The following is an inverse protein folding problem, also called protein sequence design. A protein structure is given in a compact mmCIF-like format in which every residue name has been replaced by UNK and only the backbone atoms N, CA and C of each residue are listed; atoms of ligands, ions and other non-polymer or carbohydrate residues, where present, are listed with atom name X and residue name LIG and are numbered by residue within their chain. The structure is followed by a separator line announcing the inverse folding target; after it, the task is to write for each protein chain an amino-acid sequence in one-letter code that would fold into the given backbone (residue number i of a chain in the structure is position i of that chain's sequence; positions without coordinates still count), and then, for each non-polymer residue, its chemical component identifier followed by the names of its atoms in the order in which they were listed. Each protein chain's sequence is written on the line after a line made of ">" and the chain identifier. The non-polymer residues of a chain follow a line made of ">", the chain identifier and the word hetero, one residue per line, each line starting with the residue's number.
data_IF_288851195982
#
_entry.id   IF_288851195982
#
_cell.length_a   1.000
_cell.length_b   1.000
_cell.length_c   1.000
_cell.angle_alpha   90.00
_cell.angle_beta   90.00
_cell.angle_gamma   90.00
#
_symmetry.space_group_name_H-M   'P 1'
#
loop_
_entity.id
_entity.type
_entity.pdbx_description
1 polymer ?
#
# COMPACT_ATOMS: atom_id res chain seq x y z
N UNK A 1 19.98 1.78 -34.26
CA UNK A 1 19.07 1.23 -33.05
C UNK A 1 19.84 -0.04 -33.38
N UNK A 2 20.77 -0.46 -32.65
CA UNK A 2 21.36 -1.74 -32.10
C UNK A 2 20.60 -2.48 -31.55
N UNK A 3 20.42 -4.05 -31.93
CA UNK A 3 19.38 -4.73 -31.47
C UNK A 3 19.32 -5.45 -30.07
N UNK A 4 18.42 -5.67 -29.51
CA UNK A 4 19.04 -5.44 -27.96
C UNK A 4 19.60 -6.85 -27.31
N UNK A 5 20.85 -6.80 -26.35
CA UNK A 5 21.54 -8.33 -26.29
C UNK A 5 20.25 -9.89 -25.74
N UNK A 6 20.76 -10.64 -25.90
CA UNK A 6 20.12 -11.66 -25.57
C UNK A 6 20.00 -11.88 -24.52
N UNK A 7 18.84 -11.98 -23.62
CA UNK A 7 18.14 -12.76 -22.42
C UNK A 7 19.19 -13.96 -21.55
N UNK A 8 19.78 -13.18 -20.73
CA UNK A 8 20.44 -14.52 -19.54
C UNK A 8 19.65 -15.11 -18.77
N UNK A 9 19.48 -16.41 -19.31
CA UNK A 9 18.15 -16.92 -18.38
C UNK A 9 18.67 -17.49 -16.44
N UNK A 10 17.22 -16.88 -16.06
CA UNK A 10 17.29 -17.64 -15.03
C UNK A 10 18.11 -17.32 -13.71
N UNK A 11 18.27 -16.39 -12.76
CA UNK A 11 18.81 -16.73 -11.38
C UNK A 11 17.62 -16.92 -10.93
N UNK A 12 17.82 -17.69 -10.33
CA UNK A 12 17.31 -18.79 -8.92
C UNK A 12 16.62 -17.95 -8.30
N UNK A 13 15.17 -18.10 -8.30
CA UNK A 13 14.60 -17.39 -6.76
C UNK A 13 15.34 -17.92 -5.36
N UNK A 14 16.09 -17.05 -4.92
CA UNK A 14 16.58 -17.54 -3.63
C UNK A 14 15.41 -18.26 -2.60
N UNK A 15 15.21 -19.13 -2.53
CA UNK A 15 14.37 -19.45 -1.76
C UNK A 15 14.40 -19.02 0.24
N UNK A 16 13.66 -18.19 -0.13
CA UNK A 16 13.17 -17.82 1.67
C UNK A 16 13.03 -18.80 2.21
N UNK A 17 13.46 -19.30 3.86
CA UNK A 17 13.66 -20.28 4.32
C UNK A 17 11.59 -19.84 4.78
N UNK A 18 11.15 -21.10 4.49
CA UNK A 18 10.17 -21.65 4.49
C UNK A 18 9.56 -21.73 6.19
N UNK A 19 9.93 -20.68 6.85
CA UNK A 19 10.06 -20.23 7.93
C UNK A 19 8.43 -20.02 9.22
N UNK A 20 7.68 -19.89 7.60
CA UNK A 20 5.99 -19.14 8.09
C UNK A 20 4.90 -20.65 7.30
N UNK A 21 3.96 -20.74 8.58
CA UNK A 21 3.02 -21.94 8.02
C UNK A 21 2.30 -21.25 6.73
N UNK A 22 1.84 -22.03 6.04
CA UNK A 22 1.07 -21.28 4.57
C UNK A 22 -0.03 -20.80 5.14
N UNK A 23 -0.32 -19.34 4.76
CA UNK A 23 -1.41 -18.30 5.28
C UNK A 23 -2.57 -19.02 5.11
N UNK A 24 -3.48 -19.08 6.31
CA UNK A 24 -4.60 -19.51 6.30
C UNK A 24 -5.64 -18.92 5.39
N UNK A 25 -6.28 -19.44 4.19
CA UNK A 25 -7.00 -18.69 3.54
C UNK A 25 -7.84 -17.76 4.26
N UNK A 26 -8.40 -16.66 4.26
CA UNK A 26 -8.59 -15.35 4.26
C UNK A 26 -10.37 -15.76 4.76
N UNK A 27 -11.14 -15.63 5.61
CA UNK A 27 -12.59 -16.04 6.16
C UNK A 27 -13.02 -15.73 4.87
N UNK A 28 -14.04 -16.14 4.40
CA UNK A 28 -14.84 -16.04 3.31
C UNK A 28 -16.21 -15.05 3.48
N UNK A 29 -16.21 -13.86 3.77
CA UNK A 29 -17.06 -13.27 4.57
C UNK A 29 -17.03 -11.92 3.66
N UNK A 30 -18.24 -10.94 4.23
CA UNK A 30 -18.42 -9.85 3.95
C UNK A 30 -17.36 -8.22 4.46
N UNK A 31 -16.25 -8.60 4.85
CA UNK A 31 -15.35 -7.87 5.61
C UNK A 31 -14.17 -8.21 4.22
N UNK A 32 -14.22 -8.77 3.51
CA UNK A 32 -13.11 -9.17 2.37
C UNK A 32 -13.63 -8.54 1.64
N UNK A 33 -14.88 -8.72 1.03
CA UNK A 33 -15.70 -7.91 -0.29
C UNK A 33 -15.59 -7.02 -0.19
N UNK A 34 -15.41 -6.08 1.25
CA UNK A 34 -15.78 -4.77 1.41
C UNK A 34 -14.64 -4.02 1.63
N UNK A 35 -13.29 -4.92 1.88
CA UNK A 35 -11.52 -3.76 1.63
C UNK A 35 -11.56 -4.03 0.00
N UNK A 36 -11.38 -5.26 -0.46
CA UNK A 36 -11.57 -5.43 -2.14
C UNK A 36 -12.23 -4.18 -2.93
N UNK A 37 -13.77 -3.85 -2.45
CA UNK A 37 -14.87 -2.98 -3.31
C UNK A 37 -14.13 -1.40 -2.90
N UNK A 38 -13.97 -1.03 -1.10
CA UNK A 38 -13.66 0.08 -1.14
C UNK A 38 -11.89 0.46 -1.39
N UNK A 39 -11.26 -0.14 -1.38
CA UNK A 39 -9.51 -0.27 -1.97
C UNK A 39 -9.37 0.30 -3.65
N UNK A 40 -10.82 -0.66 -4.39
CA UNK A 40 -11.05 -0.34 -6.06
C UNK A 40 -10.90 1.42 -6.39
N UNK A 41 -11.74 1.76 -5.28
CA UNK A 41 -12.36 3.18 -5.50
C UNK A 41 -11.85 4.08 -5.26
N UNK A 42 -10.80 4.04 -3.90
CA UNK A 42 -9.81 4.92 -3.29
C UNK A 42 -8.37 4.39 -3.78
N UNK A 43 -7.94 4.11 -4.96
CA UNK A 43 -6.56 3.20 -5.30
C UNK A 43 -6.95 3.89 -6.97
N UNK A 44 -5.36 3.99 -7.58
CA UNK A 44 -5.56 4.14 -8.94
C UNK A 44 -6.12 3.48 -9.58
N UNK A 45 -6.50 3.87 -11.31
CA UNK A 45 -7.21 3.10 -12.24
C UNK A 45 -6.09 2.22 -12.21
N UNK A 46 -4.66 2.56 -12.17
CA UNK A 46 -4.03 1.24 -12.69
C UNK A 46 -3.66 0.09 -11.61
N UNK A 47 -4.09 0.39 -10.57
CA UNK A 47 -3.82 -0.24 -9.19
C UNK A 47 -4.67 -1.95 -9.82
N UNK A 48 -3.40 -2.95 -9.54
CA UNK A 48 -3.65 -4.28 -9.54
C UNK A 48 -4.27 -4.72 -8.13
N UNK A 49 -5.89 -4.96 -7.84
CA UNK A 49 -5.55 -5.86 -7.21
C UNK A 49 -6.45 -7.08 -6.93
N UNK A 50 -5.44 -8.13 -6.30
CA UNK A 50 -6.23 -9.19 -5.83
C UNK A 50 -6.32 -10.18 -4.37
N UNK A 51 -7.33 -10.18 -4.12
CA UNK A 51 -7.38 -10.53 -2.76
C UNK A 51 -7.59 -11.73 -2.46
N UNK A 52 -7.76 -12.95 -3.41
CA UNK A 52 -8.18 -14.14 -3.57
C UNK A 52 -6.93 -14.98 -3.48
N UNK A 53 -5.92 -14.51 -4.32
CA UNK A 53 -4.71 -15.15 -4.40
C UNK A 53 -4.05 -15.72 -3.25
N UNK A 54 -2.70 -16.44 -3.18
CA UNK A 54 -2.39 -17.19 -2.24
C UNK A 54 -1.28 -15.42 -1.38
N UNK A 55 -1.36 -14.65 -1.90
CA UNK A 55 -0.19 -13.40 -1.83
C UNK A 55 -1.21 -12.13 -1.96
N UNK A 56 -1.97 -11.90 -1.30
CA UNK A 56 -3.42 -10.44 -1.16
C UNK A 56 -2.12 -9.78 -1.42
N UNK A 57 -2.37 -8.84 -2.48
CA UNK A 57 -1.60 -7.73 -2.86
C UNK A 57 -2.77 -6.36 -3.54
N UNK A 58 -1.69 -5.09 -3.20
CA UNK A 58 -2.33 -4.28 -4.54
C UNK A 58 -1.24 -3.63 -4.41
N UNK A 59 -1.13 -3.52 -6.21
CA UNK A 59 0.04 -3.06 -6.49
C UNK A 59 -0.27 -1.85 -7.60
N UNK A 60 0.43 -0.85 -7.15
CA UNK A 60 0.35 0.22 -7.93
C UNK A 60 1.48 0.72 -8.72
N UNK A 61 1.64 0.81 -10.15
CA UNK A 61 2.67 1.32 -10.91
C UNK A 61 3.69 2.79 -10.00
N UNK A 62 4.71 2.11 -9.93
CA UNK A 62 5.33 3.28 -8.57
C UNK A 62 5.65 4.61 -8.87
N UNK A 63 5.18 5.18 -10.66
CA UNK A 63 5.15 6.46 -10.76
C UNK A 63 4.10 7.12 -10.49
N UNK A 64 3.02 6.53 -10.90
CA UNK A 64 1.38 6.93 -10.10
C UNK A 64 1.64 6.92 -8.34
N UNK A 65 1.94 6.45 -7.61
CA UNK A 65 2.07 5.96 -6.36
C UNK A 65 3.11 6.91 -5.79
N UNK A 66 4.35 7.38 -5.93
CA UNK A 66 4.76 7.85 -5.32
C UNK A 66 4.51 9.60 -5.92
N UNK A 67 4.62 10.33 -4.71
CA UNK A 67 4.68 11.32 -4.28
C UNK A 67 5.79 12.68 -4.68
N UNK A 68 6.70 11.79 -4.69
CA UNK A 68 7.59 12.62 -5.59
C UNK A 68 8.63 11.52 -6.49
N UNK A 69 8.88 11.70 -7.66
CA UNK A 69 9.97 11.17 -8.32
C UNK A 69 11.07 12.10 -8.57
N UNK A 70 12.25 11.57 -8.68
CA UNK A 70 13.68 12.53 -9.43
C UNK A 70 14.63 11.81 -9.55
N UNK A 71 14.64 11.80 -11.11
CA UNK A 71 15.79 11.24 -12.19
C UNK A 71 16.70 12.01 -12.63
N UNK A 72 18.08 11.05 -11.85
CA UNK A 72 19.19 11.77 -11.96
C UNK A 72 20.56 11.09 -12.64
N UNK A 73 21.88 11.90 -13.15
CA UNK A 73 22.69 10.80 -13.53
C UNK A 73 23.34 10.55 -12.59
N UNK A 74 24.06 9.67 -12.56
CA UNK A 74 25.24 9.33 -11.36
C UNK A 74 26.10 10.61 -11.22
N UNK A 75 26.37 10.71 -9.74
CA UNK A 75 26.81 12.34 -9.26
C UNK A 75 25.69 13.51 -9.07
N UNK A 76 24.34 13.45 -9.44
CA UNK A 76 23.97 14.38 -10.05
C UNK A 76 22.51 14.35 -9.04
N UNK A 77 22.24 13.48 -8.66
CA UNK A 77 21.06 12.85 -7.60
C UNK A 77 20.96 13.77 -6.54
N UNK A 78 19.93 14.01 -5.83
CA UNK A 78 20.16 14.97 -4.90
C UNK A 78 20.71 14.27 -3.46
N UNK A 79 21.68 15.65 -2.98
CA UNK A 79 22.53 15.17 -1.51
C UNK A 79 21.67 15.39 -0.18
N UNK A 80 20.22 15.72 -0.67
CA UNK A 80 18.85 15.89 0.68
C UNK A 80 17.66 15.15 0.07
N UNK A 81 17.26 13.90 -0.16
CA UNK A 81 16.57 13.43 0.17
C UNK A 81 14.82 14.37 0.84
N UNK A 82 15.13 14.67 1.36
CA UNK A 82 14.02 15.92 2.05
C UNK A 82 13.73 17.15 0.96
N UNK A 83 14.67 17.81 0.87
CA UNK A 83 15.02 18.62 -0.03
C UNK A 83 14.67 18.56 -1.41
N UNK A 84 14.55 17.26 -2.10
CA UNK A 84 14.69 17.32 -3.47
C UNK A 84 13.13 17.72 -4.02
N UNK A 85 13.55 17.89 -5.45
CA UNK A 85 12.37 18.25 -6.31
C UNK A 85 11.84 17.43 -7.09
N UNK A 86 10.81 17.01 -7.88
CA UNK A 86 10.37 16.13 -8.74
C UNK A 86 10.65 16.75 -10.15
N UNK A 87 11.87 15.93 -10.77
CA UNK A 87 12.27 15.52 -11.89
C UNK A 87 12.10 14.41 -13.10
N UNK A 88 11.49 14.26 -13.49
CA UNK A 88 11.60 12.93 -14.35
C UNK A 88 11.48 13.30 -15.75
N UNK A 89 12.25 14.34 -16.58
CA UNK A 89 12.55 14.50 -17.82
C UNK A 89 13.21 13.89 -18.55
N UNK A 90 14.16 13.16 -17.32
CA UNK A 90 15.28 11.99 -18.21
C UNK A 90 14.70 10.59 -18.20
N UNK A 91 13.45 10.47 -17.70
CA UNK A 91 12.63 9.30 -17.45
C UNK A 91 11.46 9.10 -18.94
N UNK A 92 11.04 10.11 -19.17
CA UNK A 92 10.16 10.20 -20.59
C UNK A 92 9.60 11.81 -21.35
N UNK A 93 10.25 11.87 -22.37
CA UNK A 93 9.59 12.89 -23.18
C UNK A 93 8.75 13.78 -23.15
N UNK A 94 7.48 13.15 -22.64
CA UNK A 94 6.25 13.47 -22.55
C UNK A 94 6.37 14.29 -20.75
N UNK A 95 7.01 14.06 -20.05
CA UNK A 95 7.07 14.38 -18.23
C UNK A 95 8.22 16.19 -18.31
N UNK A 96 7.81 16.76 -19.28
CA UNK A 96 7.74 18.39 -19.51
C UNK A 96 6.69 19.13 -19.54
N UNK A 97 7.05 20.33 -19.51
CA UNK A 97 6.08 21.70 -19.99
C UNK A 97 6.29 22.44 -21.08
N UNK A 98 5.77 22.57 -21.23
CA UNK A 98 6.09 24.01 -22.78
C UNK A 98 7.14 24.53 -23.23
N UNK A 99 8.12 24.58 -21.50
CA UNK A 99 9.00 25.64 -21.27
C UNK A 99 10.04 24.75 -21.09
N UNK A 100 10.04 23.79 -20.86
CA UNK A 100 11.35 22.82 -20.54
C UNK A 100 11.12 22.65 -19.31
N UNK A 101 10.70 23.13 -18.20
CA UNK A 101 10.22 22.52 -17.30
C UNK A 101 9.94 21.23 -16.67
N UNK A 102 10.04 20.49 -15.18
CA UNK A 102 9.65 19.38 -15.20
C UNK A 102 8.28 19.40 -14.74
N UNK A 103 7.11 18.35 -15.18
CA UNK A 103 6.28 18.22 -14.38
C UNK A 103 6.04 18.47 -13.16
N UNK A 104 4.86 18.49 -12.24
CA UNK A 104 4.62 18.81 -11.08
C UNK A 104 4.27 17.63 -10.36
N UNK A 105 4.35 16.81 -9.36
CA UNK A 105 4.10 15.46 -9.21
C UNK A 105 2.32 14.79 -9.45
N UNK A 106 1.83 15.71 -9.38
CA UNK A 106 0.59 15.45 -9.32
C UNK A 106 -0.28 15.37 -10.64
N UNK A 107 0.88 16.08 -11.99
CA UNK A 107 0.12 15.95 -13.23
C UNK A 107 0.89 14.53 -13.67
N UNK A 108 2.19 14.10 -13.09
CA UNK A 108 2.96 13.06 -13.47
C UNK A 108 1.85 11.83 -12.94
N UNK A 109 1.53 11.85 -11.65
CA UNK A 109 0.78 10.78 -11.26
C UNK A 109 -0.41 10.39 -12.28
N UNK A 110 -1.36 11.75 -12.51
CA UNK A 110 -2.41 11.83 -12.94
C UNK A 110 -2.47 11.15 -13.79
N UNK A 111 -1.18 11.22 -14.89
CA UNK A 111 -0.56 10.87 -16.70
C UNK A 111 -0.09 9.75 -16.39
N UNK A 112 0.62 8.89 -15.49
CA UNK A 112 0.64 7.20 -15.09
C UNK A 112 -0.53 6.51 -14.18
N UNK A 113 -1.56 7.36 -14.28
CA UNK A 113 -2.91 6.59 -13.38
C UNK A 113 -3.53 6.00 -14.69
N UNK A 114 -3.05 6.19 -16.00
CA UNK A 114 -3.74 5.83 -17.32
C UNK A 114 -2.22 4.58 -17.53
N UNK A 115 -3.79 3.27 -17.97
CA UNK A 115 -2.62 2.29 -18.49
C UNK A 115 -1.96 2.67 -19.69
N UNK A 116 -2.50 2.73 -20.44
CA UNK A 116 -1.75 3.64 -22.39
C UNK A 116 -0.58 4.41 -21.40
N UNK A 117 -0.31 5.15 -20.92
CA UNK A 117 0.45 6.22 -20.69
C UNK A 117 2.16 4.97 -19.98
N UNK A 118 1.64 4.18 -19.08
CA UNK A 118 2.48 3.56 -18.34
C UNK A 118 3.36 1.93 -19.08
N UNK A 119 2.46 1.53 -19.85
CA UNK A 119 2.82 0.46 -20.60
C UNK A 119 3.98 0.18 -21.64
N UNK A 120 4.21 1.58 -21.58
CA UNK A 120 5.90 1.48 -22.52
C UNK A 120 6.81 2.38 -21.61
N UNK A 121 6.71 2.54 -20.01
CA UNK A 121 7.41 2.63 -19.41
C UNK A 121 9.07 2.11 -19.15
N UNK A 122 9.81 2.00 -18.66
CA UNK A 122 10.75 1.88 -18.85
C UNK A 122 11.96 2.65 -17.76
N UNK A 123 12.24 1.45 -16.97
CA UNK A 123 13.79 2.52 -15.82
C UNK A 123 14.94 2.11 -16.67
N UNK A 124 15.24 3.61 -17.27
CA UNK A 124 17.33 3.14 -18.45
C UNK A 124 17.84 2.64 -16.59
N UNK A 125 18.80 1.62 -17.49
CA UNK A 125 19.61 1.17 -16.80
C UNK A 125 21.22 2.65 -16.57
N UNK A 126 21.65 2.81 -15.53
CA UNK A 126 22.42 4.04 -15.49
C UNK A 126 22.38 5.51 -14.74
N UNK A 127 21.07 5.57 -14.96
CA UNK A 127 19.99 6.09 -13.97
C UNK A 127 20.01 6.38 -12.60
N UNK A 128 19.78 7.27 -11.91
CA UNK A 128 19.90 7.51 -10.78
C UNK A 128 18.48 7.67 -10.40
N UNK A 129 17.70 6.92 -9.37
CA UNK A 129 16.35 7.09 -9.16
C UNK A 129 15.86 7.37 -7.69
N UNK A 130 15.35 8.65 -7.44
CA UNK A 130 14.43 8.89 -6.21
C UNK A 130 13.15 8.49 -5.68
N UNK A 131 12.90 7.51 -4.98
CA UNK A 131 11.55 8.01 -5.22
C UNK A 131 10.80 8.16 -3.43
N UNK A 132 10.04 9.18 -3.55
CA UNK A 132 9.47 9.65 -2.02
C UNK A 132 7.89 9.52 -2.21
N UNK A 133 8.14 8.54 -1.57
CA UNK A 133 6.59 7.76 -0.95
C UNK A 133 5.92 7.90 0.57
N UNK A 134 5.01 8.49 0.65
CA UNK A 134 4.28 8.82 1.90
C UNK A 134 2.85 8.07 1.90
N UNK A 135 2.46 7.23 2.72
CA UNK A 135 0.83 6.25 2.33
C UNK A 135 -0.05 6.95 4.49
N UNK A 136 -0.68 7.47 3.44
CA UNK A 136 -1.75 7.94 5.08
C UNK A 136 -2.74 7.03 5.41
N UNK A 137 -3.20 5.64 4.89
CA UNK A 137 -3.71 4.81 4.78
C UNK A 137 -3.59 3.82 5.60
N UNK A 138 -2.25 3.93 6.17
CA UNK A 138 -1.95 2.97 6.70
C UNK A 138 -0.98 3.59 8.04
N UNK A 139 -1.93 3.11 9.17
CA UNK A 139 -1.38 4.28 10.76
C UNK A 139 -0.56 2.22 11.31
N UNK A 140 0.48 2.33 10.75
CA UNK A 140 2.12 1.27 11.78
C UNK A 140 1.66 1.32 13.10
N UNK A 141 1.39 2.80 13.32
CA UNK A 141 1.45 2.38 14.63
C UNK A 141 0.46 2.45 15.83
N UNK A 142 -0.80 1.87 15.01
CA UNK A 142 -2.20 1.03 15.58
C UNK A 142 -2.63 -0.39 14.93
N UNK A 143 -1.66 -0.39 13.68
CA UNK A 143 -1.67 -1.81 12.98
C UNK A 143 -3.14 -1.57 12.24
N UNK A 144 -3.68 -0.39 11.37
CA UNK A 144 -4.44 -0.39 11.03
C UNK A 144 -4.96 0.18 9.73
N UNK A 145 -5.05 -0.18 8.86
CA UNK A 145 -5.85 0.30 7.45
C UNK A 145 -6.81 1.62 7.37
N UNK A 146 -6.82 2.96 6.78
CA UNK A 146 -7.28 3.55 6.62
C UNK A 146 -8.38 3.21 4.91
N UNK A 147 -9.37 3.23 5.37
CA UNK A 147 -10.39 3.32 4.14
C UNK A 147 -11.40 4.23 4.15
N UNK A 148 -11.34 5.60 3.27
CA UNK A 148 -12.13 6.38 3.82
C UNK A 148 -12.48 6.91 4.98
N UNK A 149 -13.58 7.17 5.60
CA UNK A 149 -14.03 7.35 7.00
C UNK A 149 -13.59 6.24 8.06
N UNK A 150 -13.37 4.78 7.65
CA UNK A 150 -13.38 3.78 8.30
C UNK A 150 -11.69 3.42 8.31
N UNK A 151 -11.81 2.88 9.70
CA UNK A 151 -10.38 2.50 10.04
C UNK A 151 -10.40 0.85 10.52
N UNK A 152 -9.85 0.38 10.04
CA UNK A 152 -9.84 -1.22 10.28
C UNK A 152 -8.53 -1.78 10.74
N UNK A 153 -8.81 -2.54 12.17
CA UNK A 153 -7.86 -3.22 12.72
C UNK A 153 -6.97 -4.27 11.72
N UNK A 154 -6.09 -4.18 11.39
CA UNK A 154 -5.64 -5.59 10.89
C UNK A 154 -5.19 -6.61 11.26
N UNK A 155 -4.96 -6.62 12.63
CA UNK A 155 -4.08 -7.39 13.44
C UNK A 155 -5.03 -8.78 13.87
N UNK A 156 -6.52 -8.83 13.56
CA UNK A 156 -7.31 -10.13 13.60
C UNK A 156 -7.22 -10.76 12.46
N UNK A 157 -6.73 -10.43 11.06
CA UNK A 157 -6.96 -10.71 9.90
C UNK A 157 -5.36 -11.40 9.55
N UNK A 158 -4.28 -11.05 9.69
CA UNK A 158 -3.03 -11.30 9.67
C UNK A 158 -2.35 -12.32 9.82
N UNK A 159 -3.49 -12.93 11.14
CA UNK A 159 -3.22 -14.36 11.71
C UNK A 159 -1.58 -14.42 12.48
N UNK A 160 -1.03 -13.39 12.97
CA UNK A 160 0.38 -13.33 13.12
C UNK A 160 1.44 -13.02 11.89
N UNK A 161 0.74 -12.83 10.37
CA UNK A 161 1.93 -12.23 9.65
C UNK A 161 2.00 -10.84 9.95
N UNK A 162 3.60 -10.76 8.82
CA UNK A 162 3.49 -9.53 8.57
C UNK A 162 3.24 -8.38 7.73
N UNK A 163 3.32 -7.51 7.26
CA UNK A 163 2.63 -6.44 6.31
C UNK A 163 4.09 -6.52 5.35
N UNK A 164 4.04 -7.11 4.29
CA UNK A 164 4.68 -7.10 3.12
C UNK A 164 4.89 -5.60 2.14
N UNK A 165 5.71 -4.83 2.20
CA UNK A 165 5.73 -3.50 1.49
C UNK A 165 6.87 -3.89 0.09
N UNK A 166 6.64 -3.90 -1.21
CA UNK A 166 7.31 -4.49 -1.90
C UNK A 166 7.62 -3.64 -3.33
N UNK A 167 8.74 -3.35 -4.01
CA UNK A 167 8.49 -2.74 -5.34
C UNK A 167 9.32 -3.68 -5.68
N UNK A 168 8.60 -4.19 -7.36
CA UNK A 168 8.85 -5.21 -8.27
C UNK A 168 8.65 -5.35 -9.84
N UNK A 169 9.45 -5.78 -10.65
CA UNK A 169 9.24 -6.10 -12.05
C UNK A 169 7.97 -6.96 -12.08
N UNK A 170 6.98 -6.51 -12.60
CA UNK A 170 5.96 -7.54 -12.75
C UNK A 170 5.43 -8.39 -14.10
N UNK A 171 6.90 -7.99 -15.09
CA UNK A 171 7.54 -8.83 -16.15
C UNK A 171 8.41 -10.08 -15.69
N UNK A 172 9.23 -10.22 -15.12
CA UNK A 172 9.96 -10.71 -14.81
C UNK A 172 9.72 -11.33 -13.10
N UNK A 173 9.02 -10.68 -12.44
CA UNK A 173 8.85 -11.49 -11.34
C UNK A 173 9.71 -10.89 -10.03
N UNK A 174 10.49 -9.99 -10.44
CA UNK A 174 11.89 -9.67 -9.78
C UNK A 174 11.49 -8.58 -8.45
N UNK A 175 11.77 -8.88 -7.19
CA UNK A 175 12.04 -7.53 -6.43
C UNK A 175 12.88 -6.64 -6.75
N UNK A 176 12.40 -5.56 -6.89
CA UNK A 176 13.72 -4.09 -6.52
C UNK A 176 13.73 -3.97 -4.91
N UNK A 177 12.67 -3.75 -4.14
CA UNK A 177 12.67 -4.11 -2.98
C UNK A 177 11.73 -4.60 -1.88
N UNK A 178 12.29 -5.12 -0.63
CA UNK A 178 11.09 -6.16 -0.28
C UNK A 178 11.58 -6.09 1.54
N UNK A 179 10.37 -5.04 1.89
CA UNK A 179 10.55 -4.59 3.26
C UNK A 179 9.14 -5.32 4.03
N UNK A 180 9.34 -6.09 5.07
CA UNK A 180 8.49 -7.03 6.22
C UNK A 180 7.99 -5.81 7.57
N UNK A 181 7.16 -5.73 7.69
CA UNK A 181 6.61 -4.69 8.57
C UNK A 181 6.26 -5.79 9.54
N UNK A 182 6.41 -5.45 11.15
CA UNK A 182 5.93 -6.22 12.03
C UNK A 182 5.33 -5.35 13.32
N UNK A 183 4.63 -5.69 13.86
CA UNK A 183 3.71 -4.86 15.01
C UNK A 183 4.04 -5.99 16.21
N UNK A 184 4.32 -5.48 17.46
CA UNK A 184 4.16 -5.93 18.76
C UNK A 184 2.81 -6.85 18.94
N UNK A 185 1.80 -6.42 18.45
CA UNK A 185 0.11 -6.81 18.50
C UNK A 185 0.04 -8.00 17.64
N UNK A 186 1.08 -8.24 16.91
CA UNK A 186 1.17 -9.46 16.37
C UNK A 186 1.87 -10.73 16.32
N UNK A 187 3.07 -10.32 17.59
CA UNK A 187 3.72 -11.09 18.15
C UNK A 187 3.10 -11.30 19.45
N UNK A 188 2.86 -10.67 20.00
CA UNK A 188 2.37 -10.71 21.30
C UNK A 188 0.59 -10.60 21.96
N UNK A 189 0.28 -11.45 20.97
CA UNK A 189 -1.74 -11.23 21.29
C UNK A 189 -2.03 -10.85 22.93
N UNK A 190 -1.33 -11.64 23.46
CA UNK A 190 -2.30 -11.53 25.31
C UNK A 190 -1.85 -10.23 25.56
N UNK A 191 -0.31 -9.74 25.09
CA UNK A 191 -0.29 -8.55 25.92
C UNK A 191 -0.88 -7.29 25.47
N UNK A 192 -1.02 -7.53 24.13
CA UNK A 192 -2.30 -6.22 23.42
C UNK A 192 -3.51 -6.38 24.35
N UNK A 193 -4.77 -7.56 24.36
CA UNK A 193 -5.25 -7.73 25.08
C UNK A 193 -5.06 -6.83 26.25
N UNK A 194 -3.83 -7.01 27.33
CA UNK A 194 -3.88 -6.50 28.93
C UNK A 194 -3.97 -5.38 28.47
N UNK A 195 -3.10 -4.30 27.91
CA UNK A 195 -3.43 -2.72 27.85
C UNK A 195 -4.58 -2.65 27.96
N UNK A 196 -5.69 -3.17 26.13
CA UNK A 196 -6.83 -2.34 26.29
C UNK A 196 -7.62 -2.38 27.59
N UNK A 197 -7.84 -3.74 28.49
CA UNK A 197 -8.48 -3.86 29.89
C UNK A 197 -7.56 -2.73 30.87
N UNK A 198 -6.37 -2.82 30.69
CA UNK A 198 -5.79 -1.25 31.60
C UNK A 198 -6.40 0.21 31.49
N UNK A 199 -6.44 0.39 29.54
CA UNK A 199 -7.08 1.65 29.69
C UNK A 199 -8.41 2.23 29.42
N UNK A 200 -8.86 0.93 29.46
CA UNK A 200 -10.44 1.00 29.79
C UNK A 200 -10.61 0.98 31.35
N UNK A 201 -10.17 0.25 32.53
CA UNK A 201 -10.11 0.31 33.71
C UNK A 201 -9.54 2.20 34.25
N UNK A 202 -8.64 2.68 33.51
CA UNK A 202 -8.03 4.22 33.74
C UNK A 202 -8.78 4.90 33.23
N UNK A 203 -10.22 4.79 32.46
CA UNK A 203 -10.96 5.52 32.08
C UNK A 203 -12.54 5.35 32.73
N UNK A 204 -12.47 4.83 33.54
CA UNK A 204 -13.85 4.00 34.50
C UNK A 204 -13.82 4.85 35.97
N UNK A 205 -13.33 5.59 36.37
CA UNK A 205 -12.76 6.14 37.53
C UNK A 205 -13.54 7.71 37.74
N UNK A 206 -14.42 8.36 36.39
CA UNK A 206 -14.73 9.56 36.06
C UNK A 206 -15.43 9.96 35.72
N UNK A 207 -16.92 8.86 35.50
CA UNK A 207 -17.94 9.21 34.97
C UNK A 207 -19.02 8.44 35.90
N UNK A 208 -19.73 8.51 36.88
CA UNK A 208 -21.63 8.24 37.73
C UNK A 208 -22.38 8.89 36.36
N UNK A 209 -23.16 7.72 36.23
CA UNK A 209 -24.40 8.04 36.09
C UNK A 209 -24.89 8.98 34.89
N UNK A 210 -25.02 7.70 33.59
CA UNK A 210 -26.53 7.25 32.94
C UNK A 210 -27.34 6.15 32.42
N UNK A 211 -28.19 5.68 32.81
CA UNK A 211 -28.75 4.31 32.31
C UNK A 211 -28.99 4.52 30.77
N UNK A 212 -28.30 3.86 29.50
CA UNK A 212 -29.27 3.61 28.51
C UNK A 212 -28.92 2.33 28.52
N UNK A 213 -30.46 1.43 28.35
CA UNK A 213 -30.83 -0.05 27.85
C UNK A 213 -30.87 -0.06 26.73
N UNK A 214 -30.39 -1.43 25.93
CA UNK A 214 -30.79 -1.71 24.53
C UNK A 214 -30.82 -1.36 23.08
N UNK A 215 -29.43 -2.23 22.48
CA UNK A 215 -29.62 -2.51 21.62
C UNK A 215 -28.03 -3.13 20.78
N UNK A 216 -28.07 -4.66 21.19
CA UNK A 216 -27.39 -5.66 20.72
C UNK A 216 -27.98 -5.85 19.01
N UNK A 217 -27.55 -4.69 18.51
CA UNK A 217 -27.86 -4.98 16.88
C UNK A 217 -26.19 -5.18 16.30
N UNK A 218 -26.40 -6.86 15.99
CA UNK A 218 -25.47 -7.27 15.30
C UNK A 218 -24.72 -6.31 13.75
N UNK A 219 -23.28 -6.53 14.27
CA UNK A 219 -22.45 -5.81 13.31
C UNK A 219 -23.06 -5.86 11.58
N UNK A 220 -23.82 -6.79 11.65
CA UNK A 220 -24.53 -7.33 9.98
C UNK A 220 -25.02 -6.54 9.76
N UNK A 221 -26.76 -5.87 10.76
CA UNK A 221 -27.51 -4.75 10.47
C UNK A 221 -26.89 -3.60 10.00
N UNK A 222 -25.79 -2.86 11.38
CA UNK A 222 -25.50 -1.86 10.61
C UNK A 222 -24.57 -1.64 9.85
N UNK A 223 -23.73 -3.01 8.84
CA UNK A 223 -23.64 -2.66 7.59
C UNK A 223 -24.10 -2.47 6.60
N UNK A 224 -25.50 -3.71 7.39
CA UNK A 224 -26.73 -3.40 5.66
C UNK A 224 -27.39 -2.12 5.67
N UNK A 225 -27.40 -1.19 6.67
CA UNK A 225 -27.69 -0.03 6.42
C UNK A 225 -26.92 1.07 5.87
N UNK A 226 -25.95 0.71 6.03
CA UNK A 226 -24.57 1.63 5.26
C UNK A 226 -24.67 1.37 4.19
N UNK A 227 -24.71 0.39 3.66
CA UNK A 227 -24.77 -0.14 2.00
C UNK A 227 -25.94 0.64 1.20
N UNK A 228 -27.27 0.23 2.06
CA UNK A 228 -28.14 1.36 1.31
C UNK A 228 -28.27 2.49 1.12
N UNK A 229 -27.58 3.25 2.30
CA UNK A 229 -27.59 4.93 1.62
C UNK A 229 -26.26 5.40 0.29
N UNK A 230 -25.57 4.23 0.51
CA UNK A 230 -24.62 4.38 -0.40
C UNK A 230 -24.58 3.90 -2.04
N UNK A 231 -25.81 3.88 -2.82
CA UNK A 231 -26.22 3.55 -3.61
C UNK A 231 -26.90 4.48 -4.51
N UNK A 232 -27.36 5.90 -3.49
CA UNK A 232 -27.94 6.99 -4.16
C UNK A 232 -27.04 8.34 -4.68
#
# INVERSE_FOLDING_TARGET
>A
MAPAPPRADTAAHADAPDILPPPAKPPAGAATNILGMGARRTFSQTCKVDVFCEHPHFLNPLLAACQLVNVSKPGEEPEDVTATQEDCRLLHPALVNADGSPWAADKRRKWCDAPENVGDLYFEPGLVYTFCWWQHFFDLANYKVHAGPMAVDLCPFMCAQPIGVFIKDLGRDEAALSLLIWHERLLFPEEAGKRKKKSKAVKGDDTAAEDDQGAAGGLSERFKGLLANWRA
#
